data_IF_196015288884
#
_entry.id   IF_196015288884
#
_cell.length_a   1.000
_cell.length_b   1.000
_cell.length_c   1.000
_cell.angle_alpha   90.00
_cell.angle_beta   90.00
_cell.angle_gamma   90.00
#
_symmetry.space_group_name_H-M   'P 1'
#
loop_
_entity.id
_entity.type
_entity.pdbx_description
1 polymer ?
#
# COMPACT_ATOMS: atom_id res chain seq x y z
N UNK A 1 0.92 -5.04 -15.08
CA UNK A 1 0.12 -3.31 -14.91
C UNK A 1 0.77 -2.67 -13.86
N UNK A 2 1.11 -1.43 -14.18
CA UNK A 2 1.41 -0.43 -12.50
C UNK A 2 0.20 0.38 -12.67
N UNK A 3 0.04 0.32 -11.18
CA UNK A 3 -0.70 1.32 -10.33
C UNK A 3 -0.77 1.97 -9.72
N UNK A 4 -1.31 3.26 -9.27
CA UNK A 4 -1.31 3.89 -8.26
C UNK A 4 -2.43 3.89 -7.09
N UNK A 5 -2.03 3.52 -5.85
CA UNK A 5 -3.16 2.75 -4.79
C UNK A 5 -3.29 4.08 -3.95
N UNK A 6 -4.46 4.46 -3.93
CA UNK A 6 -5.19 5.76 -2.84
C UNK A 6 -5.16 4.74 -1.54
N UNK A 7 -4.99 5.76 -0.61
CA UNK A 7 -4.98 5.54 0.91
C UNK A 7 -6.13 4.53 1.50
N UNK A 8 -7.31 5.12 1.08
CA UNK A 8 -8.59 4.84 0.99
C UNK A 8 -8.90 3.01 0.34
N UNK A 9 -8.07 2.71 -0.38
CA UNK A 9 -7.93 1.19 -0.71
C UNK A 9 -7.21 0.15 0.10
N UNK A 10 -5.97 0.80 0.75
CA UNK A 10 -5.36 0.33 1.63
C UNK A 10 -6.25 0.23 3.04
N UNK A 11 -7.14 1.57 3.31
CA UNK A 11 -8.17 1.27 4.83
C UNK A 11 -8.87 0.08 4.75
N UNK A 12 -9.53 0.11 2.98
CA UNK A 12 -10.77 -0.95 3.51
C UNK A 12 -10.32 -2.19 3.31
N UNK A 13 -8.81 -2.70 2.36
CA UNK A 13 -8.20 -4.20 2.04
C UNK A 13 -8.19 -4.28 3.76
N UNK A 14 -7.81 -3.90 4.38
CA UNK A 14 -7.53 -4.05 6.27
C UNK A 14 -8.64 -4.26 6.93
N UNK A 15 -9.59 -3.10 6.40
CA UNK A 15 -10.68 -3.15 7.55
C UNK A 15 -11.84 -4.46 5.99
N UNK A 16 -11.42 -4.99 5.41
CA UNK A 16 -12.76 -5.57 4.50
C UNK A 16 -11.64 -6.79 3.57
N UNK A 17 -11.35 -7.81 4.31
CA UNK A 17 -10.54 -8.90 4.00
C UNK A 17 -11.08 -9.57 2.65
N UNK A 18 -11.90 -9.51 2.49
CA UNK A 18 -13.01 -9.94 1.27
C UNK A 18 -13.38 -9.16 0.33
N UNK A 19 -12.96 -7.56 0.55
CA UNK A 19 -13.88 -6.50 -0.24
C UNK A 19 -13.05 -6.20 -1.66
N UNK A 20 -13.31 -5.79 -2.65
CA UNK A 20 -12.55 -5.81 -3.98
C UNK A 20 -10.81 -4.77 -3.68
N UNK A 21 -10.87 -4.33 -2.54
CA UNK A 21 -9.39 -3.83 -2.49
C UNK A 21 -8.62 -4.75 -1.75
N UNK A 22 -9.19 -5.17 -1.09
CA UNK A 22 -8.61 -6.49 -0.52
C UNK A 22 -7.96 -7.71 -1.66
N UNK A 23 -8.87 -7.93 -2.67
CA UNK A 23 -8.38 -8.76 -3.91
C UNK A 23 -7.07 -7.50 -5.12
N UNK A 24 -7.60 -6.50 -4.70
CA UNK A 24 -6.49 -5.67 -5.37
C UNK A 24 -5.22 -6.16 -4.84
N UNK A 25 -5.04 -5.79 -3.42
CA UNK A 25 -3.96 -5.82 -2.78
C UNK A 25 -3.45 -7.62 -2.69
N UNK A 26 -3.97 -8.38 -3.02
CA UNK A 26 -3.16 -9.54 -3.46
C UNK A 26 -2.74 -9.87 -4.40
N UNK A 27 -3.85 -9.32 -5.69
CA UNK A 27 -2.84 -9.32 -6.83
C UNK A 27 -1.46 -8.65 -6.83
N UNK A 28 -1.37 -7.76 -5.57
CA UNK A 28 -0.21 -6.53 -6.21
C UNK A 28 0.93 -7.73 -5.12
N UNK A 29 0.74 -8.69 -3.94
CA UNK A 29 1.58 -9.56 -3.33
C UNK A 29 1.65 -10.85 -4.21
N UNK A 30 0.73 -11.22 -5.07
CA UNK A 30 1.07 -11.95 -6.11
C UNK A 30 2.10 -11.89 -7.01
N UNK A 31 2.30 -10.35 -7.35
CA UNK A 31 3.23 -10.38 -8.56
C UNK A 31 2.41 -9.83 -10.16
N UNK A 32 1.12 -10.09 -9.78
CA UNK A 32 -0.06 -9.53 -10.83
C UNK A 32 -0.37 -8.45 -11.13
N UNK A 33 -0.14 -7.26 -10.03
CA UNK A 33 -0.13 -5.74 -10.14
C UNK A 33 1.41 -5.17 -9.80
N UNK A 34 1.92 -4.39 -9.96
CA UNK A 34 3.40 -3.25 -9.36
C UNK A 34 2.38 -2.02 -8.89
N UNK A 35 2.46 -1.53 -7.42
CA UNK A 35 2.12 -0.44 -6.98
C UNK A 35 3.12 0.34 -7.19
N UNK A 36 2.98 1.98 -7.92
CA UNK A 36 3.77 2.98 -7.70
C UNK A 36 3.63 3.30 -6.86
N UNK A 37 5.25 3.69 -5.67
CA UNK A 37 4.83 4.41 -4.63
C UNK A 37 6.21 4.84 -4.23
N UNK A 38 6.27 6.15 -3.62
CA UNK A 38 7.78 6.59 -3.05
C UNK A 38 7.64 6.58 -1.50
N UNK A 39 8.37 7.21 -1.15
CA UNK A 39 8.46 6.92 0.75
C UNK A 39 7.73 7.58 1.21
N UNK A 40 7.00 9.11 0.69
CA UNK A 40 6.09 9.94 1.19
C UNK A 40 4.77 9.52 0.83
N UNK A 41 4.39 8.35 -0.23
CA UNK A 41 3.17 7.79 0.12
C UNK A 41 3.13 6.80 0.96
N UNK A 42 4.11 5.88 1.20
CA UNK A 42 4.35 4.81 1.89
C UNK A 42 4.52 5.36 4.27
N UNK A 43 4.96 6.79 4.17
CA UNK A 43 4.21 7.19 4.92
C UNK A 43 3.35 8.03 5.42
N UNK A 44 2.40 8.48 4.27
CA UNK A 44 0.43 8.31 4.95
C UNK A 44 0.32 7.24 4.78
N UNK A 45 0.53 6.28 4.06
CA UNK A 45 -0.28 4.62 4.50
C UNK A 45 0.29 4.59 6.11
N UNK A 46 0.91 4.57 6.19
CA UNK A 46 1.40 4.24 8.03
C UNK A 46 0.51 5.19 9.04
N UNK A 47 1.03 6.50 8.58
CA UNK A 47 0.04 7.06 9.70
C UNK A 47 -1.41 7.26 9.23
N UNK A 48 -2.19 6.86 8.49
CA UNK A 48 -3.51 6.79 8.10
C UNK A 48 -3.78 5.48 8.63
N UNK A 49 -3.15 4.03 8.21
CA UNK A 49 -3.37 3.09 8.60
C UNK A 49 -3.25 2.41 10.62
N UNK A 50 -2.34 3.39 11.06
CA UNK A 50 -2.03 3.63 12.10
C UNK A 50 -3.10 4.44 13.76
N UNK A 51 -4.09 4.77 12.19
CA UNK A 51 -5.24 5.33 13.42
C UNK A 51 -5.99 4.61 13.89
N UNK A 52 -6.32 4.94 15.67
CA UNK A 52 -6.87 4.41 16.69
C UNK A 52 -7.85 3.65 16.15
N UNK A 53 -9.08 4.71 15.24
CA UNK A 53 -10.49 4.19 14.89
C UNK A 53 -10.32 2.94 14.16
N UNK A 54 -9.77 2.40 13.19
CA UNK A 54 -9.12 1.24 12.77
C UNK A 54 -9.35 0.28 13.23
N UNK A 55 -8.48 0.33 14.43
CA UNK A 55 -8.32 -0.94 15.33
C UNK A 55 -7.41 -2.43 14.64
N UNK A 56 -6.70 -1.51 13.57
CA UNK A 56 -6.24 -2.46 12.70
C UNK A 56 -4.27 -2.88 13.80
N UNK A 57 -4.25 -4.50 13.15
CA UNK A 57 -3.23 -5.19 13.79
C UNK A 57 -1.70 -4.28 13.07
N UNK A 58 -1.17 -3.63 14.02
CA UNK A 58 0.14 -2.86 13.63
C UNK A 58 1.36 -3.98 13.08
N UNK A 59 1.47 -4.88 13.15
CA UNK A 59 2.33 -5.91 12.46
C UNK A 59 2.07 -6.41 11.21
N UNK A 60 0.92 -6.35 10.68
CA UNK A 60 0.42 -6.69 9.62
C UNK A 60 0.45 -5.57 8.95
N UNK A 61 0.20 -4.19 9.21
CA UNK A 61 0.75 -2.94 8.50
C UNK A 61 1.84 -2.82 8.46
N UNK A 62 3.30 -3.04 9.48
CA UNK A 62 4.33 -3.13 8.81
C UNK A 62 4.95 -3.95 7.87
N UNK A 63 4.05 -5.30 7.89
CA UNK A 63 4.54 -6.50 7.13
C UNK A 63 4.22 -5.75 5.80
N UNK A 64 2.97 -5.33 5.45
CA UNK A 64 2.50 -4.83 4.07
C UNK A 64 3.47 -3.80 3.61
N UNK A 65 3.76 -2.95 4.56
CA UNK A 65 4.85 -1.42 4.01
C UNK A 65 6.08 -1.90 3.75
N UNK A 66 6.41 -2.93 4.41
CA UNK A 66 7.89 -3.15 4.09
C UNK A 66 8.04 -3.91 2.86
N UNK A 67 6.72 -4.60 2.75
CA UNK A 67 6.57 -5.49 1.24
C UNK A 67 6.70 -4.42 0.31
N UNK A 68 5.99 -3.68 -0.08
CA UNK A 68 5.90 -2.40 -0.77
C UNK A 68 7.18 -1.73 -1.06
N UNK A 69 7.56 -1.39 0.28
CA UNK A 69 8.82 -0.84 0.25
C UNK A 69 9.99 -1.55 -0.47
N UNK A 70 9.72 -2.88 -0.91
CA UNK A 70 10.59 -4.12 -1.32
C UNK A 70 10.11 -3.97 -2.53
N UNK A 71 9.04 -4.30 -3.24
CA UNK A 71 8.57 -4.94 -4.29
C UNK A 71 8.02 -3.34 -5.05
N UNK A 72 7.43 -2.52 -4.37
CA UNK A 72 7.16 -1.92 -5.42
C UNK A 72 8.17 -0.41 -6.36
N UNK A 73 7.57 -0.64 -7.37
CA UNK A 73 8.13 0.75 -8.96
C UNK A 73 8.03 1.99 -7.81
N UNK A 74 9.49 2.52 -7.63
CA UNK A 74 10.06 3.47 -6.62
C UNK A 74 10.06 3.72 -8.21
N UNK A 75 10.05 5.01 -8.90
CA UNK A 75 10.12 5.95 -9.69
C UNK A 75 11.11 6.65 -9.51
N UNK A 76 12.47 6.82 -9.83
CA UNK A 76 13.14 7.98 -9.11
C UNK A 76 12.80 8.84 -9.69
N UNK A 77 12.69 10.74 -9.10
CA UNK A 77 12.18 11.42 -9.94
C UNK A 77 12.77 11.95 -10.86
N UNK A 78 11.87 11.85 -12.13
CA UNK A 78 12.74 12.36 -13.46
C UNK A 78 13.11 13.84 -13.05
N UNK A 79 14.60 13.62 -12.91
CA UNK A 79 15.21 15.24 -12.84
C UNK A 79 14.99 15.91 -14.47
N UNK A 80 13.69 16.81 -14.36
CA UNK A 80 13.60 17.59 -15.19
C UNK A 80 14.72 19.10 -15.80
N UNK A 81 15.76 18.77 -16.27
CA UNK A 81 16.42 19.64 -16.92
C UNK A 81 15.84 20.97 -17.35
#
# INVERSE_FOLDING_TARGET
>A
MKIVLDTNVMVSAFLKPRSKPARILRLVLQGDLFIICNEHILSEYLEVLKRPKFELNLGKIHTIIAFIRSEGFMPLPSLTH
#
